data_IF_695952247138
#
_entry.id   IF_695952247138
#
_cell.length_a   1.000
_cell.length_b   1.000
_cell.length_c   1.000
_cell.angle_alpha   90.00
_cell.angle_beta   90.00
_cell.angle_gamma   90.00
#
_symmetry.space_group_name_H-M   'P 1'
#
loop_
_entity.id
_entity.type
_entity.pdbx_description
1 polymer ?
#
# COMPACT_ATOMS: atom_id res chain seq x y z
N UNK A 1 11.87 -39.72 70.44
CA UNK A 1 11.94 -40.56 69.21
C UNK A 1 10.76 -40.17 68.53
N UNK A 2 10.13 -39.39 67.85
CA UNK A 2 8.53 -38.87 67.12
C UNK A 2 8.71 -38.65 65.45
N UNK A 3 7.68 -39.05 65.43
CA UNK A 3 7.19 -39.54 64.04
C UNK A 3 7.38 -38.63 63.07
N UNK A 4 7.17 -38.87 61.43
CA UNK A 4 7.36 -37.97 60.69
C UNK A 4 5.70 -37.46 60.25
N UNK A 5 5.16 -36.09 60.89
CA UNK A 5 3.70 -35.20 59.97
C UNK A 5 3.83 -35.53 58.14
N UNK A 6 2.98 -35.70 57.84
CA UNK A 6 2.33 -35.83 56.55
C UNK A 6 2.29 -34.87 55.58
N UNK A 7 2.45 -35.00 54.58
CA UNK A 7 2.59 -33.90 53.18
C UNK A 7 0.94 -33.83 53.05
N UNK A 8 0.58 -32.04 53.40
CA UNK A 8 -0.53 -31.54 53.20
C UNK A 8 -0.59 -31.60 51.65
N UNK A 9 -1.38 -31.71 50.78
CA UNK A 9 -1.98 -31.12 49.71
C UNK A 9 -1.82 -29.91 49.09
N UNK A 10 -0.82 -29.14 48.71
CA UNK A 10 -0.99 -27.94 47.89
C UNK A 10 -2.21 -27.78 46.83
N UNK A 11 -3.22 -27.68 46.56
CA UNK A 11 -3.95 -27.66 45.36
C UNK A 11 -3.21 -26.13 44.72
N UNK A 12 -3.14 -26.50 42.84
CA UNK A 12 -2.69 -25.29 42.48
C UNK A 12 -3.78 -24.04 42.83
N UNK A 13 -3.75 -22.73 42.72
CA UNK A 13 -4.72 -21.53 42.97
C UNK A 13 -5.87 -22.03 41.49
N UNK A 14 -6.85 -21.51 41.77
CA UNK A 14 -8.19 -21.58 40.45
C UNK A 14 -7.69 -20.56 39.43
N UNK A 15 -7.61 -21.34 38.18
CA UNK A 15 -7.11 -20.34 37.04
C UNK A 15 -8.24 -19.21 37.00
N UNK A 16 -7.25 -17.96 36.75
CA UNK A 16 -7.59 -16.45 37.00
C UNK A 16 -8.60 -16.98 35.96
N UNK A 17 -9.86 -15.97 35.55
CA UNK A 17 -10.24 -15.89 34.04
C UNK A 17 -9.63 -15.52 33.09
N UNK A 18 -8.74 -16.60 32.37
CA UNK A 18 -8.20 -16.12 31.22
C UNK A 18 -9.89 -15.99 30.68
N UNK A 19 -9.85 -14.31 30.11
CA UNK A 19 -10.36 -13.44 29.17
C UNK A 19 -9.93 -14.33 27.36
N UNK A 20 -10.23 -15.52 27.45
CA UNK A 20 -9.27 -15.82 26.19
C UNK A 20 -10.15 -15.83 24.80
N UNK A 21 -10.29 -14.43 24.56
CA UNK A 21 -10.66 -14.70 23.01
C UNK A 21 -9.50 -13.95 22.54
N UNK A 22 -8.80 -14.13 21.47
CA UNK A 22 -7.46 -13.20 20.57
C UNK A 22 -8.66 -12.38 19.66
N UNK A 23 -8.22 -10.97 19.69
CA UNK A 23 -8.84 -10.09 19.15
C UNK A 23 -9.00 -10.08 17.37
N UNK A 24 -9.91 -10.65 17.20
CA UNK A 24 -10.15 -10.22 15.57
C UNK A 24 -10.25 -8.89 14.71
N UNK A 25 -9.06 -8.86 13.96
CA UNK A 25 -8.42 -7.46 13.36
C UNK A 25 -8.79 -8.13 11.53
N UNK A 26 -10.16 -7.61 10.82
CA UNK A 26 -9.80 -7.77 9.16
C UNK A 26 -8.82 -6.19 9.17
N UNK A 27 -8.46 -6.66 7.48
CA UNK A 27 -7.45 -5.59 6.70
C UNK A 27 -7.64 -6.28 5.72
N UNK A 28 -7.74 -4.97 4.53
CA UNK A 28 -8.31 -4.75 3.05
C UNK A 28 -6.99 -4.50 2.29
N UNK A 29 -5.78 -4.95 2.65
CA UNK A 29 -4.78 -4.75 1.96
C UNK A 29 -4.80 -5.31 0.77
N UNK A 30 -3.78 -5.28 -0.12
CA UNK A 30 -3.46 -6.34 -1.39
C UNK A 30 -2.83 -7.15 -1.32
N UNK A 31 -2.61 -8.54 -1.79
CA UNK A 31 -1.78 -9.57 -1.54
C UNK A 31 0.06 -8.87 -1.50
N UNK A 32 -0.01 -8.02 -1.49
CA UNK A 32 1.64 -7.93 -1.50
C UNK A 32 2.12 -7.43 0.00
N UNK A 33 0.94 -6.90 0.61
CA UNK A 33 0.88 -6.38 1.87
C UNK A 33 0.90 -7.48 3.00
N UNK A 34 -0.53 -8.07 2.54
CA UNK A 34 -1.12 -9.08 3.18
C UNK A 34 -0.15 -10.11 4.33
N UNK A 35 1.04 -10.28 3.84
CA UNK A 35 1.88 -11.51 4.84
C UNK A 35 2.35 -10.78 5.41
N UNK A 36 3.19 -9.58 5.54
CA UNK A 36 3.88 -8.68 6.19
C UNK A 36 2.52 -8.03 7.58
N UNK A 37 1.36 -7.72 7.23
CA UNK A 37 0.57 -6.97 8.16
C UNK A 37 0.20 -8.37 8.92
N UNK A 38 -0.52 -9.50 8.52
CA UNK A 38 -0.69 -10.73 9.07
C UNK A 38 0.81 -10.86 10.42
N UNK A 39 1.40 -10.92 9.49
CA UNK A 39 2.87 -11.13 10.69
C UNK A 39 2.83 -10.70 12.05
N UNK A 40 2.81 -8.86 11.72
CA UNK A 40 2.35 -7.99 13.18
C UNK A 40 1.48 -8.16 13.86
N UNK A 41 0.25 -8.45 13.53
CA UNK A 41 -0.95 -8.82 14.43
C UNK A 41 -0.83 -10.26 14.68
N UNK A 42 -0.33 -11.24 14.31
CA UNK A 42 -0.01 -12.44 15.34
C UNK A 42 0.93 -12.27 16.47
N UNK A 43 2.33 -11.15 16.23
CA UNK A 43 3.01 -11.05 17.08
C UNK A 43 2.18 -10.51 18.64
N UNK A 44 0.94 -9.74 17.75
CA UNK A 44 0.74 -9.08 19.25
C UNK A 44 -0.96 -9.91 19.53
N UNK A 45 -0.80 -11.15 19.61
CA UNK A 45 -1.53 -12.43 19.76
C UNK A 45 -3.27 -12.01 19.23
N UNK A 46 -3.10 -11.59 18.12
CA UNK A 46 -4.66 -11.37 17.51
C UNK A 46 -4.61 -12.22 16.10
N UNK A 47 -5.92 -12.47 16.01
CA UNK A 47 -6.61 -13.11 14.78
C UNK A 47 -6.70 -12.48 13.29
N UNK A 48 -5.55 -12.20 12.55
CA UNK A 48 -6.13 -11.31 11.57
C UNK A 48 -6.95 -12.25 10.48
N UNK A 49 -7.69 -11.18 9.53
CA UNK A 49 -8.93 -11.92 8.73
C UNK A 49 -8.45 -10.79 7.53
N UNK A 50 -7.67 -11.78 6.57
CA UNK A 50 -7.40 -10.82 4.98
C UNK A 50 -8.70 -10.67 4.79
N UNK A 51 -9.22 -9.39 3.95
CA UNK A 51 -10.11 -9.37 3.24
C UNK A 51 -9.77 -8.29 2.11
N UNK A 52 -9.00 -8.80 0.98
CA UNK A 52 -8.43 -8.44 0.14
C UNK A 52 -9.69 -7.05 -0.79
N UNK A 53 -9.46 -5.63 -0.58
CA UNK A 53 -10.64 -5.04 -1.30
C UNK A 53 -10.03 -4.52 -3.02
N UNK A 54 -8.86 -4.53 -2.93
CA UNK A 54 -8.12 -4.33 -3.89
C UNK A 54 -7.41 -5.15 -4.89
N UNK A 55 -7.03 -5.64 -5.90
CA UNK A 55 -6.03 -6.16 -6.68
C UNK A 55 -5.13 -4.71 -7.22
N UNK A 56 -3.90 -5.28 -6.93
CA UNK A 56 -2.87 -4.34 -7.56
C UNK A 56 -1.83 -5.08 -8.18
N UNK A 57 -1.62 -4.77 -9.56
CA UNK A 57 -0.77 -5.71 -10.74
C UNK A 57 -0.56 -4.99 -11.85
N UNK A 58 0.71 -5.45 -12.47
CA UNK A 58 0.62 -5.28 -14.06
C UNK A 58 -0.16 -6.24 -14.65
N UNK A 59 -0.75 -5.86 -16.09
CA UNK A 59 -1.67 -6.93 -16.71
C UNK A 59 -0.80 -6.05 -18.13
N UNK A 60 -1.76 -7.32 -19.40
CA UNK A 60 -0.38 -7.48 -20.29
C UNK A 60 -1.13 -5.68 -21.35
N UNK A 61 -1.75 -5.30 -20.99
CA UNK A 61 -2.61 -3.87 -21.05
C UNK A 61 -1.38 -2.91 -20.86
N UNK A 62 -1.51 -2.89 -19.23
CA UNK A 62 -0.50 -1.74 -18.87
C UNK A 62 1.32 -2.13 -19.02
N UNK A 63 1.32 -3.28 -19.41
CA UNK A 63 3.06 -3.42 -20.29
C UNK A 63 2.93 -3.38 -21.26
N UNK A 64 2.52 -3.17 -22.23
CA UNK A 64 1.47 -2.71 -23.63
C UNK A 64 2.23 -1.23 -23.46
N UNK A 65 1.94 -0.49 -22.84
CA UNK A 65 1.53 0.95 -22.32
C UNK A 65 2.85 1.39 -22.06
N UNK A 66 3.69 0.82 -21.34
CA UNK A 66 5.07 0.93 -20.62
C UNK A 66 5.89 0.90 -21.88
N UNK A 67 5.58 -0.35 -22.68
CA UNK A 67 6.38 -0.75 -23.92
C UNK A 67 6.54 -0.25 -25.13
N UNK A 68 5.56 1.20 -25.05
CA UNK A 68 5.26 1.87 -26.23
C UNK A 68 6.79 2.98 -25.89
N UNK A 69 7.16 3.18 -24.76
CA UNK A 69 8.22 4.18 -24.56
C UNK A 69 9.51 3.46 -24.56
N UNK A 70 9.36 1.86 -24.06
CA UNK A 70 11.02 1.11 -23.62
C UNK A 70 11.48 0.82 -25.17
N UNK A 71 10.61 0.48 -26.11
CA UNK A 71 10.86 -0.30 -27.42
C UNK A 71 11.82 0.40 -28.62
N UNK A 72 12.44 -0.22 -28.63
CA UNK A 72 13.98 0.37 -29.87
C UNK A 72 13.51 -0.74 -30.25
N UNK A 73 13.67 0.54 -31.94
CA UNK A 73 14.11 -1.24 -33.07
C UNK A 73 15.93 -0.49 -33.69
N UNK A 74 16.46 -1.37 -34.26
CA UNK A 74 17.62 -0.92 -34.89
C UNK A 74 17.44 0.57 -35.47
N UNK A 75 15.95 0.58 -36.01
CA UNK A 75 16.03 2.07 -37.11
C UNK A 75 15.13 3.24 -36.19
N UNK A 76 15.03 2.80 -35.25
CA UNK A 76 13.96 3.75 -33.99
C UNK A 76 14.59 3.64 -32.76
N UNK A 77 15.42 4.72 -32.34
CA UNK A 77 15.42 5.00 -31.04
C UNK A 77 14.00 4.36 -29.97
N UNK A 78 14.27 4.66 -28.50
CA UNK A 78 12.79 4.32 -27.66
C UNK A 78 12.49 6.09 -27.14
N UNK A 79 11.79 6.08 -27.44
CA UNK A 79 10.75 7.54 -26.78
C UNK A 79 11.36 7.59 -25.98
N UNK A 80 11.55 6.82 -24.87
CA UNK A 80 12.43 7.11 -23.17
C UNK A 80 13.61 8.28 -23.43
N UNK A 81 14.37 8.04 -24.57
CA UNK A 81 15.28 9.44 -24.83
C UNK A 81 15.15 10.73 -24.89
N UNK A 82 13.19 10.85 -25.16
CA UNK A 82 12.94 12.23 -25.40
C UNK A 82 12.68 12.52 -23.82
N UNK A 83 13.22 11.99 -22.70
CA UNK A 83 12.98 11.82 -21.17
C UNK A 83 13.86 12.59 -20.56
N UNK A 84 13.83 13.43 -19.57
CA UNK A 84 15.19 13.62 -18.90
C UNK A 84 14.94 12.98 -17.62
N UNK A 85 13.69 12.08 -17.09
CA UNK A 85 13.64 11.54 -16.00
C UNK A 85 12.56 10.68 -16.01
N UNK A 86 12.83 9.53 -14.82
CA UNK A 86 11.71 8.44 -14.58
C UNK A 86 10.90 8.89 -12.95
N UNK A 87 9.98 9.03 -12.80
CA UNK A 87 9.55 9.50 -11.42
C UNK A 87 8.67 7.91 -10.98
N UNK A 88 9.23 7.57 -10.01
CA UNK A 88 8.31 6.09 -9.51
C UNK A 88 7.81 6.48 -7.96
N UNK A 89 6.37 6.60 -7.99
CA UNK A 89 5.84 6.60 -6.77
C UNK A 89 5.51 5.18 -6.04
N UNK A 90 5.32 4.14 -6.45
CA UNK A 90 5.68 2.85 -6.06
C UNK A 90 6.22 1.61 -6.33
N UNK A 91 6.77 0.41 -5.51
CA UNK A 91 7.29 -0.17 -5.73
C UNK A 91 7.14 -0.99 -6.79
N UNK A 92 5.36 -1.05 -6.85
CA UNK A 92 4.69 -2.12 -7.89
C UNK A 92 4.68 -1.21 -9.54
N UNK A 93 5.16 0.10 -9.57
CA UNK A 93 5.67 0.56 -10.51
C UNK A 93 7.41 0.33 -11.02
N UNK A 94 8.22 0.47 -10.22
CA UNK A 94 9.51 -0.20 -10.79
C UNK A 94 9.52 -1.32 -10.70
N UNK A 95 8.60 -2.69 -10.43
CA UNK A 95 8.64 -4.06 -10.83
C UNK A 95 7.85 -3.90 -12.09
N UNK A 96 6.51 -3.54 -12.49
CA UNK A 96 5.62 -3.14 -13.81
C UNK A 96 6.89 -2.85 -14.84
N UNK A 97 7.53 -1.60 -14.65
CA UNK A 97 8.71 -1.21 -16.04
C UNK A 97 9.73 -2.29 -15.86
N UNK A 98 10.18 -2.70 -15.24
CA UNK A 98 11.21 -3.85 -15.16
C UNK A 98 10.91 -4.90 -15.78
N UNK A 99 9.34 -5.49 -15.41
CA UNK A 99 9.19 -6.78 -16.35
C UNK A 99 8.84 -6.22 -18.05
N UNK A 100 8.45 -4.95 -17.86
CA UNK A 100 8.01 -4.29 -19.35
C UNK A 100 9.57 -4.56 -20.18
N UNK A 101 10.68 -4.27 -19.67
CA UNK A 101 11.97 -4.34 -20.19
C UNK A 101 12.44 -6.00 -20.40
N UNK A 102 12.40 -6.95 -19.75
CA UNK A 102 12.69 -7.96 -19.76
C UNK A 102 12.39 -9.06 -21.13
N UNK A 103 11.24 -8.13 -21.67
CA UNK A 103 11.24 -8.87 -23.01
C UNK A 103 11.88 -7.86 -24.59
N UNK A 104 12.70 -6.95 -23.60
CA UNK A 104 13.46 -6.19 -24.63
C UNK A 104 14.78 -6.22 -24.94
N UNK A 105 15.34 -6.57 -26.04
CA UNK A 105 16.73 -7.25 -26.70
C UNK A 105 17.85 -6.05 -26.32
N UNK A 106 17.90 -4.98 -26.17
CA UNK A 106 18.71 -3.62 -26.13
C UNK A 106 18.21 -2.83 -24.96
N UNK A 107 18.75 -1.90 -24.33
CA UNK A 107 18.46 -1.27 -23.21
C UNK A 107 17.43 0.14 -23.95
N UNK A 108 16.82 0.82 -23.42
CA UNK A 108 15.71 1.50 -23.50
C UNK A 108 16.54 3.31 -24.17
N UNK A 109 17.56 3.44 -22.96
CA UNK A 109 18.51 4.49 -23.08
C UNK A 109 19.86 4.15 -23.76
N UNK A 110 20.27 4.89 -24.91
CA UNK A 110 21.33 5.21 -25.62
C UNK A 110 22.25 5.41 -24.38
N UNK A 111 23.65 4.91 -24.37
CA UNK A 111 24.96 4.75 -23.87
C UNK A 111 25.28 5.92 -23.76
N UNK A 112 25.31 7.07 -25.03
CA UNK A 112 25.06 8.38 -24.70
C UNK A 112 24.05 9.13 -24.73
N UNK A 113 24.89 10.35 -24.18
CA UNK A 113 24.00 11.94 -23.98
C UNK A 113 23.66 12.09 -22.11
N UNK A 114 22.73 13.55 -22.11
CA UNK A 114 22.78 13.66 -20.56
C UNK A 114 22.44 12.92 -20.17
N UNK A 115 22.50 13.21 -18.85
CA UNK A 115 22.03 12.97 -17.65
C UNK A 115 20.67 12.41 -17.21
N UNK A 116 20.57 11.00 -17.00
CA UNK A 116 19.04 10.39 -16.66
C UNK A 116 18.59 10.24 -15.56
N UNK A 117 18.00 11.06 -14.76
CA UNK A 117 17.23 10.94 -13.82
C UNK A 117 16.22 9.40 -13.58
N UNK A 118 16.40 8.82 -12.36
CA UNK A 118 15.39 7.04 -11.83
C UNK A 118 15.22 8.12 -10.51
N UNK A 119 13.95 8.17 -10.42
CA UNK A 119 13.74 8.27 -8.49
C UNK A 119 12.67 7.65 -8.52
N UNK A 120 12.55 7.35 -7.06
CA UNK A 120 11.67 6.20 -5.87
C UNK A 120 11.81 6.48 -4.59
N UNK A 121 10.78 6.33 -4.04
CA UNK A 121 10.18 6.96 -2.35
C UNK A 121 11.16 6.29 -1.56
N UNK A 122 11.81 6.45 -0.47
CA UNK A 122 12.13 5.50 0.47
C UNK A 122 12.73 4.21 0.23
N UNK A 123 12.25 3.47 0.88
CA UNK A 123 12.75 1.62 0.47
C UNK A 123 12.53 1.33 -1.16
N UNK A 124 11.21 1.98 -1.73
CA UNK A 124 11.45 1.39 -3.08
C UNK A 124 12.62 1.61 -3.95
N UNK A 125 13.24 2.29 -3.58
CA UNK A 125 14.20 2.38 -4.47
C UNK A 125 15.77 1.24 -3.68
N UNK A 126 15.38 0.88 -3.39
CA UNK A 126 16.20 -0.99 -3.22
C UNK A 126 15.76 -1.74 -4.23
N UNK A 127 14.85 -1.34 -5.26
CA UNK A 127 14.49 -2.28 -6.58
C UNK A 127 15.27 -1.35 -8.11
N UNK A 128 15.95 -0.24 -7.68
CA UNK A 128 16.46 0.46 -8.29
C UNK A 128 18.19 0.07 -8.20
N UNK A 129 18.46 -1.14 -8.58
CA UNK A 129 20.22 -1.46 -8.43
C UNK A 129 20.61 -1.69 -9.71
N UNK A 130 22.06 -2.14 -9.51
CA UNK A 130 22.80 -2.27 -10.49
C UNK A 130 22.49 -2.82 -11.78
N UNK A 131 21.67 -4.28 -11.06
CA UNK A 131 20.93 -4.45 -12.16
C UNK A 131 19.87 -4.38 -13.15
N UNK A 132 18.84 -3.09 -12.40
CA UNK A 132 18.29 -2.04 -13.08
C UNK A 132 18.70 -1.48 -14.00
N UNK A 133 19.84 -0.94 -13.29
CA UNK A 133 19.99 0.48 -13.98
C UNK A 133 21.11 -0.13 -15.24
N UNK A 134 21.09 -1.31 -15.28
CA UNK A 134 22.00 -1.86 -16.45
C UNK A 134 21.03 -2.26 -17.42
N UNK A 135 19.80 -2.62 -17.22
CA UNK A 135 18.48 -2.97 -18.06
C UNK A 135 18.25 -1.70 -18.51
N UNK A 136 18.17 -0.52 -18.25
CA UNK A 136 17.79 1.21 -18.67
C UNK A 136 18.08 1.10 -19.51
N UNK A 137 20.11 1.36 -19.44
CA UNK A 137 21.25 2.12 -20.46
C UNK A 137 22.67 1.09 -20.02
N UNK A 138 23.39 0.86 -20.90
CA UNK A 138 24.67 0.33 -21.26
C UNK A 138 25.69 1.01 -20.40
N UNK A 139 25.60 2.19 -20.09
CA UNK A 139 26.44 3.29 -19.26
C UNK A 139 25.63 3.82 -18.14
N UNK A 140 26.37 2.87 -16.81
CA UNK A 140 25.44 3.35 -15.53
C UNK A 140 25.89 4.76 -15.00
N UNK A 141 27.04 5.73 -15.68
CA UNK A 141 27.35 6.56 -15.21
C UNK A 141 26.13 7.98 -15.55
N UNK A 142 25.78 7.78 -16.85
CA UNK A 142 24.60 8.03 -17.41
C UNK A 142 23.03 7.83 -16.41
N UNK A 143 23.57 7.20 -15.99
CA UNK A 143 22.07 7.01 -14.75
C UNK A 143 22.11 7.24 -13.68
N UNK A 144 21.13 8.35 -12.86
CA UNK A 144 21.52 9.33 -11.70
C UNK A 144 20.15 8.85 -10.78
N UNK A 145 19.90 7.96 -9.75
CA UNK A 145 19.56 7.75 -8.98
C UNK A 145 19.32 8.80 -8.07
N UNK A 146 17.81 8.86 -7.94
CA UNK A 146 17.85 9.97 -6.78
C UNK A 146 16.45 9.89 -5.77
N UNK A 147 16.66 9.71 -4.53
CA UNK A 147 15.89 9.54 -3.43
C UNK A 147 15.60 10.65 -2.98
N UNK A 148 14.70 10.74 -2.72
CA UNK A 148 14.23 12.58 -1.49
C UNK A 148 14.58 12.14 -0.30
N UNK A 149 14.72 12.75 0.95
CA UNK A 149 14.82 12.86 2.03
C UNK A 149 13.40 12.59 2.86
N UNK A 150 12.48 13.13 2.54
CA UNK A 150 11.21 12.95 3.05
C UNK A 150 10.33 11.80 1.71
N UNK A 151 10.02 11.08 1.88
CA UNK A 151 9.89 9.79 0.98
C UNK A 151 8.22 10.02 0.58
N UNK A 152 7.64 10.80 -0.25
CA UNK A 152 6.15 11.02 -0.36
C UNK A 152 6.05 11.75 -1.67
N UNK A 153 5.21 12.25 -2.68
CA UNK A 153 5.20 11.99 -3.61
C UNK A 153 5.84 14.00 -3.65
N UNK A 154 5.33 14.24 -3.33
CA UNK A 154 5.71 15.95 -3.13
C UNK A 154 6.99 15.74 -2.66
N UNK A 155 7.69 15.46 -1.63
CA UNK A 155 9.38 15.58 -1.38
C UNK A 155 9.74 15.35 -2.44
N UNK A 156 9.34 14.04 -3.63
CA UNK A 156 10.03 13.47 -4.75
C UNK A 156 9.75 14.66 -5.47
N UNK A 157 9.05 15.18 -6.08
CA UNK A 157 8.82 16.50 -6.68
C UNK A 157 9.89 17.69 -6.42
N UNK A 158 10.00 18.25 -4.98
CA UNK A 158 11.26 18.57 -4.37
C UNK A 158 12.43 18.40 -4.98
N UNK A 159 12.81 17.52 -4.78
CA UNK A 159 13.77 16.68 -4.93
C UNK A 159 14.39 16.63 -6.64
N UNK A 160 13.38 16.43 -7.08
CA UNK A 160 13.48 16.59 -8.72
C UNK A 160 13.88 18.37 -9.34
N UNK A 161 13.92 19.17 -8.52
CA UNK A 161 13.94 20.27 -8.74
C UNK A 161 12.98 20.78 -10.19
N UNK A 162 13.34 22.10 -10.22
CA UNK A 162 12.85 22.53 -11.24
C UNK A 162 12.88 21.81 -12.72
N UNK A 163 11.82 21.91 -13.41
CA UNK A 163 12.40 21.25 -14.77
C UNK A 163 12.49 21.66 -16.39
N UNK A 164 12.30 23.32 -16.05
CA UNK A 164 12.42 24.05 -17.17
C UNK A 164 11.68 23.30 -18.22
N UNK A 165 10.56 22.85 -18.22
CA UNK A 165 10.20 22.43 -19.52
C UNK A 165 10.75 20.69 -20.13
N UNK A 166 11.63 20.66 -19.47
CA UNK A 166 11.47 18.90 -19.34
C UNK A 166 10.78 17.68 -19.52
N UNK A 167 10.87 16.59 -20.26
CA UNK A 167 9.98 15.51 -19.92
C UNK A 167 10.34 14.30 -19.02
N UNK A 168 9.24 14.32 -18.06
CA UNK A 168 9.31 13.40 -17.13
C UNK A 168 8.21 11.95 -16.75
N UNK A 169 8.46 11.04 -17.29
CA UNK A 169 7.43 9.35 -17.63
C UNK A 169 7.35 8.97 -15.74
N UNK A 170 5.95 8.84 -16.20
CA UNK A 170 5.44 8.68 -14.26
C UNK A 170 4.62 7.26 -14.89
N UNK A 171 5.51 6.06 -13.95
CA UNK A 171 4.43 5.01 -14.51
C UNK A 171 3.66 5.42 -12.83
N UNK A 172 2.28 5.03 -13.00
CA UNK A 172 1.54 5.44 -11.98
C UNK A 172 0.31 3.93 -12.35
N UNK A 173 -0.90 3.64 -11.48
CA UNK A 173 -1.67 3.03 -11.53
C UNK A 173 -2.55 3.05 -11.99
N UNK A 174 -3.16 2.67 -13.36
CA UNK A 174 -4.67 2.90 -13.83
C UNK A 174 -5.54 2.35 -12.56
N UNK A 175 -6.66 3.43 -12.45
CA UNK A 175 -7.22 3.01 -11.59
C UNK A 175 -8.47 2.46 -12.18
N UNK A 176 -9.18 0.71 -11.83
CA UNK A 176 -9.78 0.56 -12.44
C UNK A 176 -11.32 -0.28 -11.58
N UNK A 177 -12.58 0.15 -11.71
CA UNK A 177 -13.83 0.39 -10.77
C UNK A 177 -13.96 1.03 -9.65
N UNK A 178 -12.83 2.13 -9.70
CA UNK A 178 -12.65 2.95 -8.30
C UNK A 178 -12.70 3.78 -8.48
N UNK A 179 -12.76 5.27 -7.60
CA UNK A 179 -12.32 6.72 -8.01
C UNK A 179 -10.61 6.65 -8.00
N UNK A 180 -10.35 7.56 -8.66
CA UNK A 180 -8.88 7.45 -8.52
C UNK A 180 -8.47 8.32 -7.71
N UNK A 181 -7.91 8.19 -6.51
CA UNK A 181 -7.60 8.93 -5.26
C UNK A 181 -6.25 9.74 -5.59
N UNK A 182 -6.50 11.19 -4.88
CA UNK A 182 -6.24 12.65 -5.04
C UNK A 182 -4.19 12.20 -5.43
N UNK A 183 -3.97 11.34 -4.42
CA UNK A 183 -2.47 11.48 -4.71
C UNK A 183 -1.68 11.10 -6.41
N UNK A 184 -2.00 10.86 -7.06
CA UNK A 184 -1.67 10.66 -8.45
C UNK A 184 -1.77 11.91 -9.20
N UNK A 185 -3.13 12.44 -9.47
CA UNK A 185 -3.21 13.56 -9.49
C UNK A 185 -2.77 14.62 -9.11
N UNK A 186 -2.50 14.88 -8.16
CA UNK A 186 -1.44 16.08 -7.05
C UNK A 186 0.04 15.72 -7.29
N UNK A 187 0.78 14.69 -7.52
CA UNK A 187 1.29 14.01 -7.51
C UNK A 187 1.99 14.79 -9.09
N UNK A 188 1.08 14.85 -10.35
CA UNK A 188 1.20 15.09 -11.54
C UNK A 188 1.21 16.47 -11.58
N UNK A 189 0.13 17.28 -11.05
CA UNK A 189 0.01 18.40 -11.23
C UNK A 189 1.34 19.44 -10.05
N UNK A 190 1.86 19.09 -9.26
CA UNK A 190 3.27 19.91 -8.61
C UNK A 190 4.08 19.54 -8.91
N UNK A 191 4.72 18.29 -10.16
CA UNK A 191 5.60 18.11 -11.37
C UNK A 191 5.28 19.39 -12.51
N UNK A 192 4.37 19.43 -12.82
CA UNK A 192 3.75 20.65 -13.58
C UNK A 192 4.19 21.89 -13.37
N UNK A 193 3.98 22.08 -12.08
CA UNK A 193 3.52 23.62 -11.19
C UNK A 193 5.32 23.68 -11.22
N UNK A 194 6.17 22.88 -11.10
CA UNK A 194 7.30 22.63 -10.53
C UNK A 194 8.48 23.35 -12.73
N UNK A 195 7.45 22.96 -13.62
CA UNK A 195 7.63 23.25 -14.92
C UNK A 195 8.32 21.94 -15.45
N UNK A 196 8.01 20.39 -14.96
CA UNK A 196 8.35 19.63 -15.63
C UNK A 196 6.68 19.52 -16.74
N UNK A 197 7.44 18.81 -17.80
CA UNK A 197 6.25 18.00 -18.75
C UNK A 197 6.16 16.74 -17.92
N UNK A 198 4.96 16.72 -17.18
CA UNK A 198 5.19 15.29 -16.39
C UNK A 198 3.96 13.93 -17.57
N UNK A 199 4.26 13.24 -17.89
CA UNK A 199 3.94 12.47 -18.80
C UNK A 199 3.53 11.00 -17.99
N UNK A 200 2.12 11.29 -17.84
CA UNK A 200 1.70 9.50 -17.16
C UNK A 200 1.58 8.64 -17.99
N UNK A 201 2.36 7.24 -17.72
CA UNK A 201 1.97 5.65 -17.83
C UNK A 201 1.23 5.01 -17.24
N UNK A 202 -0.13 4.36 -17.91
CA UNK A 202 -0.44 3.44 -16.83
C UNK A 202 -0.12 2.37 -16.59
N UNK A 203 1.54 2.00 -15.88
CA UNK A 203 2.25 0.92 -15.68
C UNK A 203 1.67 -0.41 -15.26
N UNK A 204 0.56 -0.22 -14.34
CA UNK A 204 -0.17 -1.51 -13.44
C UNK A 204 -1.63 -0.89 -13.31
N UNK A 205 -2.29 -1.76 -12.74
CA UNK A 205 -3.37 -1.19 -12.59
C UNK A 205 -3.95 -1.57 -10.84
N UNK A 206 -4.66 -0.56 -10.39
CA UNK A 206 -5.19 -0.82 -8.95
C UNK A 206 -6.88 -0.79 -9.15
N UNK A 207 -7.45 -2.13 -9.24
CA UNK A 207 -8.76 -2.44 -9.17
C UNK A 207 -9.46 -3.24 -8.11
N UNK A 208 -10.68 -2.56 -8.15
CA UNK A 208 -11.87 -3.12 -7.12
C UNK A 208 -11.63 -5.04 -7.28
N UNK A 209 -11.55 -5.82 -6.17
CA UNK A 209 -11.70 -6.74 -5.59
C UNK A 209 -12.82 -8.07 -6.31
N UNK A 210 -13.69 -7.30 -6.35
CA UNK A 210 -15.02 -7.12 -6.38
C UNK A 210 -16.04 -7.64 -5.43
N UNK A 211 -17.59 -7.62 -6.03
CA UNK A 211 -18.41 -7.61 -4.82
C UNK A 211 -18.45 -8.62 -4.01
N UNK A 212 -17.49 -9.67 -3.64
CA UNK A 212 -17.57 -10.69 -2.90
C UNK A 212 -16.14 -9.85 -1.39
N UNK A 213 -15.50 -9.11 -1.94
CA UNK A 213 -14.66 -8.68 -0.50
C UNK A 213 -14.72 -8.55 0.75
N UNK A 214 -16.16 -8.06 0.30
CA UNK A 214 -17.05 -8.06 2.00
C UNK A 214 -18.00 -8.52 3.05
N UNK A 215 -17.85 -10.40 2.04
CA UNK A 215 -18.16 -11.44 2.58
C UNK A 215 -18.30 -11.19 4.28
N UNK A 216 -16.73 -11.63 4.65
CA UNK A 216 -16.31 -11.92 5.50
C UNK A 216 -16.33 -10.85 6.68
N UNK A 217 -16.38 -9.82 6.67
CA UNK A 217 -16.30 -8.55 7.08
C UNK A 217 -18.38 -8.79 7.61
N UNK A 218 -18.92 -8.37 6.28
CA UNK A 218 -20.61 -8.66 6.33
C UNK A 218 -21.03 -9.79 7.55
N UNK A 219 -20.47 -10.90 7.07
CA UNK A 219 -20.51 -12.30 8.08
C UNK A 219 -20.23 -11.74 9.70
N UNK A 220 -19.19 -11.73 9.58
CA UNK A 220 -18.47 -10.94 11.03
C UNK A 220 -19.77 -10.11 11.93
N UNK A 221 -20.09 -9.09 11.46
CA UNK A 221 -20.69 -8.54 11.59
C UNK A 221 -22.09 -8.61 12.15
N UNK A 222 -22.80 -9.93 11.46
CA UNK A 222 -24.16 -10.23 11.70
C UNK A 222 -24.19 -10.25 13.26
N UNK A 223 -25.99 -10.96 13.43
CA UNK A 223 -25.93 -11.40 14.79
C UNK A 223 -25.63 -12.57 14.97
N UNK A 224 -25.60 -13.46 13.86
CA UNK A 224 -25.26 -15.07 14.00
C UNK A 224 -23.00 -15.12 14.30
N UNK A 225 -22.76 -13.26 13.74
CA UNK A 225 -21.28 -13.75 14.09
C UNK A 225 -20.90 -13.37 15.61
N UNK A 226 -22.30 -12.64 16.61
CA UNK A 226 -22.04 -12.41 17.65
C UNK A 226 -21.24 -11.16 17.70
N UNK A 227 -21.15 -10.28 16.53
CA UNK A 227 -20.24 -8.93 16.28
C UNK A 227 -18.48 -9.03 16.93
N UNK A 228 -18.02 -10.18 16.53
CA UNK A 228 -16.71 -11.12 16.75
C UNK A 228 -16.02 -10.27 15.53
N UNK A 229 -15.93 -9.05 15.59
CA UNK A 229 -15.32 -8.11 14.31
C UNK A 229 -14.49 -7.02 15.74
N UNK A 230 -13.58 -7.20 15.95
CA UNK A 230 -12.70 -5.68 16.91
C UNK A 230 -11.95 -4.94 16.14
N UNK A 231 -11.32 -4.83 14.56
CA UNK A 231 -10.73 -3.87 14.10
C UNK A 231 -10.86 -4.09 12.89
N UNK A 232 -10.70 -3.11 11.79
CA UNK A 232 -10.80 -2.97 10.77
C UNK A 232 -9.07 -2.31 10.53
N UNK A 233 -8.50 -2.61 9.70
CA UNK A 233 -7.52 -2.14 8.72
C UNK A 233 -7.53 -1.33 7.86
N UNK A 234 -7.11 -0.18 7.55
CA UNK A 234 -6.88 0.34 6.16
C UNK A 234 -5.99 0.87 5.31
N UNK A 235 -4.88 0.61 4.99
CA UNK A 235 -3.59 1.12 4.08
C UNK A 235 -3.74 2.35 3.06
N UNK A 236 -4.80 1.57 2.55
CA UNK A 236 -4.98 3.40 1.45
C UNK A 236 -6.37 3.22 1.03
N UNK A 237 -6.54 4.71 0.66
CA UNK A 237 -8.18 5.22 0.59
C UNK A 237 -8.76 3.93 -0.64
N UNK A 238 -8.14 3.65 -1.74
CA UNK A 238 -8.71 2.75 -2.12
C UNK A 238 -9.33 1.56 -1.81
N UNK A 239 -8.69 0.34 -0.81
CA UNK A 239 -9.26 0.04 -0.44
C UNK A 239 -10.67 0.16 0.48
N UNK A 240 -10.41 1.19 1.50
CA UNK A 240 -11.47 1.94 1.87
C UNK A 240 -13.21 1.77 0.99
N UNK A 241 -12.90 2.45 -0.41
CA UNK A 241 -13.96 2.45 -1.27
C UNK A 241 -14.37 0.85 -1.57
N UNK A 242 -13.15 0.40 -1.83
CA UNK A 242 -13.54 -0.99 -2.35
C UNK A 242 -14.44 -1.54 -1.47
N UNK A 243 -13.69 -1.67 -0.01
CA UNK A 243 -14.98 -2.14 0.86
C UNK A 243 -16.44 -1.53 0.99
N UNK A 244 -16.36 -0.26 1.18
CA UNK A 244 -17.70 0.35 0.76
C UNK A 244 -18.72 0.02 -0.15
N UNK A 245 -18.22 -0.14 -1.63
CA UNK A 245 -18.67 -0.44 -2.87
C UNK A 245 -19.45 -1.68 -2.55
N UNK A 246 -18.82 -2.65 -1.71
CA UNK A 246 -18.62 -3.79 -1.52
C UNK A 246 -20.06 -4.42 -0.82
N UNK A 247 -19.74 -3.48 0.13
CA UNK A 247 -20.82 -3.66 1.41
C UNK A 247 -22.56 -3.00 0.95
N UNK A 248 -22.50 -2.26 -0.55
CA UNK A 248 -23.75 -1.60 -0.67
C UNK A 248 -23.87 -2.59 -1.76
N UNK A 249 -23.20 -3.87 -2.67
CA UNK A 249 -23.42 -4.84 -3.09
C UNK A 249 -24.31 -6.01 -2.24
N UNK A 250 -23.93 -6.11 -0.82
CA UNK A 250 -25.01 -6.25 0.54
C UNK A 250 -26.16 -5.73 0.61
N UNK A 251 -26.41 -4.45 0.29
CA UNK A 251 -27.26 -4.11 0.95
C UNK A 251 -26.89 -3.37 2.31
N UNK A 252 -25.70 -3.21 2.54
CA UNK A 252 -25.64 -2.31 3.46
C UNK A 252 -24.61 -0.97 3.36
N UNK A 253 -24.39 -0.43 4.38
CA UNK A 253 -23.38 1.15 4.52
C UNK A 253 -22.55 0.72 5.78
N UNK A 254 -21.47 2.06 5.69
CA UNK A 254 -20.86 1.68 7.02
C UNK A 254 -21.80 1.73 8.20
N UNK A 255 -22.52 2.74 8.49
CA UNK A 255 -23.03 2.54 9.72
C UNK A 255 -24.07 1.80 9.79
N UNK A 256 -24.51 0.88 9.53
CA UNK A 256 -25.01 -0.19 9.27
C UNK A 256 -23.81 -0.99 10.18
N UNK A 257 -23.06 -1.12 9.35
CA UNK A 257 -21.52 -1.99 10.13
C UNK A 257 -21.05 -1.72 11.41
N UNK A 258 -21.24 -0.33 11.56
CA UNK A 258 -20.54 0.39 12.96
C UNK A 258 -22.24 -0.17 14.24
N UNK A 259 -23.28 0.02 13.45
CA UNK A 259 -24.66 -0.18 14.89
C UNK A 259 -24.12 -1.86 14.71
N UNK A 260 -24.05 -2.65 14.07
CA UNK A 260 -23.60 -4.48 14.30
C UNK A 260 -22.50 -4.58 15.22
N UNK A 261 -21.74 -3.80 14.70
CA UNK A 261 -20.17 -3.85 15.80
C UNK A 261 -20.18 -2.40 16.27
N UNK A 262 -20.48 -2.32 17.21
CA UNK A 262 -20.43 -0.91 18.17
C UNK A 262 -19.25 -0.26 18.31
N UNK A 263 -18.28 -1.60 18.68
CA UNK A 263 -17.06 -2.04 19.52
C UNK A 263 -15.82 -1.70 18.42
N UNK A 264 -15.81 -1.68 17.13
CA UNK A 264 -15.15 -2.25 16.28
C UNK A 264 -14.65 -0.54 16.13
N UNK A 265 -13.16 -1.21 15.78
CA UNK A 265 -11.99 -0.04 15.93
C UNK A 265 -11.79 -0.04 14.51
N UNK A 266 -11.68 1.56 14.01
CA UNK A 266 -11.11 1.70 12.66
C UNK A 266 -9.53 2.28 12.32
N UNK A 267 -8.98 1.61 12.01
CA UNK A 267 -7.61 1.91 12.02
C UNK A 267 -7.16 2.50 10.32
N UNK A 268 -6.46 3.55 10.45
CA UNK A 268 -5.80 3.84 9.16
C UNK A 268 -4.00 3.81 9.44
N UNK A 269 -3.76 3.64 7.82
CA UNK A 269 -2.09 3.25 8.14
C UNK A 269 -1.31 4.85 8.54
N UNK A 270 -2.26 5.85 7.93
CA UNK A 270 -1.13 7.29 7.97
C UNK A 270 -2.62 8.37 7.73
N UNK A 271 -1.80 9.60 7.67
CA UNK A 271 -2.83 10.25 7.62
C UNK A 271 -3.91 10.59 6.16
N UNK A 272 -2.65 10.31 5.17
CA UNK A 272 -3.71 9.99 3.74
C UNK A 272 -4.71 9.03 4.01
N UNK A 273 -4.39 8.06 4.19
CA UNK A 273 -5.43 7.25 4.05
C UNK A 273 -6.67 7.15 5.23
N UNK A 274 -6.55 8.43 6.29
CA UNK A 274 -7.71 8.40 7.37
C UNK A 274 -8.40 9.75 6.75
N UNK A 275 -7.90 10.80 5.92
CA UNK A 275 -7.84 11.53 5.27
C UNK A 275 -9.27 11.10 4.14
N UNK A 276 -8.93 10.15 3.48
CA UNK A 276 -9.44 9.20 2.33
C UNK A 276 -10.64 8.39 2.92
N UNK A 277 -10.57 7.62 4.24
CA UNK A 277 -11.51 7.68 4.72
C UNK A 277 -12.90 8.16 5.22
N UNK A 278 -12.28 9.23 5.78
CA UNK A 278 -13.35 10.13 6.19
C UNK A 278 -14.02 10.92 5.53
N UNK A 279 -13.49 11.24 4.21
CA UNK A 279 -14.50 11.67 2.81
C UNK A 279 -14.95 10.68 2.36
N UNK A 280 -14.88 9.49 2.62
CA UNK A 280 -15.77 8.74 2.15
C UNK A 280 -17.00 8.11 2.96
N UNK A 281 -16.69 8.93 4.15
CA UNK A 281 -18.03 8.78 5.55
C UNK A 281 -17.27 7.68 5.99
N UNK A 282 -16.47 6.65 6.30
CA UNK A 282 -15.81 5.91 7.21
C UNK A 282 -15.11 6.58 8.53
N UNK A 283 -15.54 6.73 10.05
CA UNK A 283 -14.79 7.46 10.77
C UNK A 283 -13.84 6.72 11.17
N UNK A 284 -12.63 7.41 11.47
CA UNK A 284 -11.05 6.77 11.67
C UNK A 284 -11.22 7.09 13.08
N UNK A 285 -10.99 5.84 14.07
CA UNK A 285 -10.92 5.69 15.42
C UNK A 285 -9.50 5.90 15.66
N UNK A 286 -8.42 5.33 15.37
CA UNK A 286 -7.09 5.59 15.34
C UNK A 286 -6.14 5.68 14.03
N UNK A 287 -5.04 6.64 13.75
CA UNK A 287 -4.10 7.10 12.86
C UNK A 287 -2.80 6.62 13.25
N UNK A 288 -2.17 5.43 12.73
CA UNK A 288 -0.48 5.45 12.45
C UNK A 288 0.10 7.08 12.46
N UNK A 289 1.10 7.27 13.53
CA UNK A 289 2.08 8.47 13.21
C UNK A 289 3.38 7.99 12.95
N UNK A 290 3.50 6.48 13.23
CA UNK A 290 4.59 5.76 11.94
C UNK A 290 3.95 5.20 10.81
N UNK A 291 3.89 5.32 9.78
CA UNK A 291 3.47 5.04 8.66
C UNK A 291 4.79 4.55 7.56
N UNK A 292 5.93 4.37 7.90
CA UNK A 292 7.04 3.94 7.11
C UNK A 292 6.95 2.81 7.47
N UNK A 293 6.02 1.69 8.55
CA UNK A 293 5.92 0.30 8.61
C UNK A 293 4.54 0.29 9.37
N UNK A 294 4.41 -1.49 8.56
CA UNK A 294 3.40 -1.86 9.29
C UNK A 294 3.06 -2.25 11.00
N UNK A 295 4.02 -1.89 11.10
CA UNK A 295 4.22 -2.30 13.14
C UNK A 295 3.91 -1.04 13.74
N UNK A 296 4.05 0.26 12.91
CA UNK A 296 3.14 1.41 13.33
C UNK A 296 1.57 1.35 13.24
N UNK A 297 0.99 0.91 12.68
CA UNK A 297 -0.30 1.07 12.71
C UNK A 297 -1.20 -0.28 13.79
N UNK A 298 -0.51 -0.82 14.01
CA UNK A 298 -0.23 -2.05 14.91
C UNK A 298 -0.09 -1.71 16.28
N UNK A 299 1.04 -1.06 16.54
CA UNK A 299 0.89 -0.18 17.89
C UNK A 299 -0.12 0.73 18.34
N UNK A 300 -0.50 1.54 17.05
CA UNK A 300 -1.46 2.29 17.25
C UNK A 300 -2.73 1.44 18.01
N UNK A 301 -3.33 0.36 16.98
CA UNK A 301 -4.77 -0.19 17.64
C UNK A 301 -4.38 -0.72 19.09
N UNK A 302 -3.20 -1.20 19.65
CA UNK A 302 -2.58 -1.79 20.78
C UNK A 302 -3.17 -0.53 21.92
N UNK A 303 -2.39 0.52 21.49
CA UNK A 303 -2.11 1.71 22.54
C UNK A 303 -3.97 2.30 22.59
N UNK A 304 -4.44 2.39 21.71
CA UNK A 304 -6.02 2.92 22.08
C UNK A 304 -7.10 1.53 22.78
N UNK A 305 -6.66 0.36 22.41
CA UNK A 305 -7.54 -0.52 23.21
C UNK A 305 -6.87 -0.60 24.55
N UNK A 306 -5.82 -0.65 25.07
CA UNK A 306 -5.23 -0.02 26.33
C UNK A 306 -6.06 1.25 27.22
N UNK A 307 -6.18 2.25 26.34
CA UNK A 307 -6.74 3.44 26.48
C UNK A 307 -8.49 3.18 26.40
N UNK A 308 -8.84 2.20 26.41
CA UNK A 308 -10.68 1.66 26.40
C UNK A 308 -10.52 0.69 27.67
N UNK A 309 -9.27 0.30 28.06
CA UNK A 309 -9.69 -0.92 29.74
C UNK A 309 -8.79 -0.04 30.47
N UNK A 310 -8.62 1.21 30.59
CA UNK A 310 -8.36 1.94 31.91
C UNK A 310 -9.17 2.81 32.09
#
# INVERSE_FOLDING_TARGET
METPKALQNLQPPPPSPNNNTSRVVAFTTPQSYAARLSHFLHLKGWSPLWCPTVVVEPTPHTKSNLRRYLSSTPQTKSLLQDFSAIAFTSRIGISAFTQAMDELTLPPLSPFGNTFTISALGRDSELLDDLFVSKVCKNPERVRIMIPPVATPTGLVESLGFGRGKRVLCPVPLVVGLEEPLVVPDFLRDLSSNGWVAVRVDGYETRWAGKKCAEVVVGMSSEEGGGGLDAVVFTSTAEVEGLLKSLEEFGLDWEAVRKRCPQLVVAAHGPVTASGAERLGVGVDVVSSRFDSFGGVVDALAFKWKSLEC
#
